data_IF_017418845813
#
_entry.id   IF_017418845813
#
_cell.length_a   1.000
_cell.length_b   1.000
_cell.length_c   1.000
_cell.angle_alpha   90.00
_cell.angle_beta   90.00
_cell.angle_gamma   90.00
#
_symmetry.space_group_name_H-M   'P 1'
#
loop_
_entity.id
_entity.type
_entity.pdbx_description
1 polymer ?
#
# COMPACT_ATOMS: atom_id res chain seq x y z
N UNK A 1 5.88 -25.19 0.54
CA UNK A 1 5.51 -24.63 0.75
C UNK A 1 4.16 -24.18 -0.02
N UNK A 2 3.39 -23.74 -0.46
CA UNK A 2 2.02 -23.60 -1.27
C UNK A 2 2.24 -22.13 -1.28
N UNK A 3 2.08 -21.78 -2.62
CA UNK A 3 2.04 -20.34 -3.03
C UNK A 3 1.34 -20.63 -5.02
N UNK A 4 0.92 -19.17 -5.22
CA UNK A 4 0.35 -18.80 -6.63
C UNK A 4 1.25 -19.92 -7.51
N UNK A 5 0.15 -19.68 -8.46
CA UNK A 5 1.49 -20.55 -9.74
C UNK A 5 1.92 -18.96 -10.81
N UNK A 6 3.00 -19.38 -10.95
CA UNK A 6 3.90 -18.53 -12.42
C UNK A 6 3.36 -17.55 -12.63
N UNK A 7 3.44 -16.13 -13.24
CA UNK A 7 2.45 -15.95 -14.01
C UNK A 7 3.42 -14.90 -14.71
N UNK A 8 2.76 -14.36 -15.80
CA UNK A 8 3.74 -13.01 -16.49
C UNK A 8 3.98 -12.67 -16.17
N UNK A 9 4.98 -11.50 -15.81
CA UNK A 9 5.44 -10.77 -15.43
C UNK A 9 6.88 -9.41 -16.06
N UNK A 10 7.07 -8.51 -15.79
CA UNK A 10 7.68 -7.63 -16.53
C UNK A 10 7.69 -7.48 -18.32
N UNK A 11 8.89 -6.75 -18.37
CA UNK A 11 8.32 -6.54 -19.79
C UNK A 11 9.29 -7.80 -20.95
N UNK A 12 8.16 -8.60 -21.53
CA UNK A 12 8.18 -9.28 -22.84
C UNK A 12 7.39 -10.55 -21.87
N UNK A 13 6.44 -10.49 -20.80
CA UNK A 13 5.74 -11.20 -20.15
C UNK A 13 5.97 -13.05 -19.97
N UNK A 14 7.57 -12.97 -19.37
CA UNK A 14 7.98 -14.21 -19.02
C UNK A 14 7.30 -14.75 -17.87
N UNK A 15 7.46 -15.81 -17.66
CA UNK A 15 6.10 -16.65 -16.44
C UNK A 15 7.94 -16.36 -15.70
N UNK A 16 7.28 -15.72 -14.43
CA UNK A 16 8.35 -15.16 -13.53
C UNK A 16 7.50 -15.60 -12.06
N UNK A 17 8.10 -16.58 -11.57
CA UNK A 17 7.94 -17.29 -9.83
C UNK A 17 7.89 -16.48 -9.04
N UNK A 18 6.33 -16.70 -7.78
CA UNK A 18 6.79 -15.79 -7.10
C UNK A 18 7.87 -15.47 -6.14
N UNK A 19 7.81 -14.33 -5.29
CA UNK A 19 9.29 -14.47 -4.69
C UNK A 19 9.67 -15.51 -3.44
N UNK A 20 7.62 -16.06 -2.41
CA UNK A 20 8.05 -17.05 -1.88
C UNK A 20 8.29 -18.44 -2.59
N UNK A 21 7.94 -18.13 -3.74
CA UNK A 21 8.53 -19.38 -4.82
C UNK A 21 9.91 -19.68 -4.74
N UNK A 22 10.53 -18.77 -5.41
CA UNK A 22 12.03 -18.50 -5.45
C UNK A 22 12.68 -18.43 -4.21
N UNK A 23 12.12 -18.06 -3.02
CA UNK A 23 13.24 -18.20 -1.92
C UNK A 23 13.03 -19.39 -1.23
N UNK A 24 11.37 -20.18 -1.17
CA UNK A 24 11.82 -21.98 -0.82
C UNK A 24 12.42 -22.62 -1.76
N UNK A 25 12.06 -22.79 -2.84
CA UNK A 25 13.15 -23.54 -3.64
C UNK A 25 14.92 -23.08 -3.16
N UNK A 26 15.28 -21.69 -2.91
CA UNK A 26 16.56 -21.85 -3.10
C UNK A 26 16.92 -22.37 -1.66
N UNK A 27 16.00 -22.63 -0.52
CA UNK A 27 15.78 -23.53 0.57
C UNK A 27 15.61 -24.61 0.42
N UNK A 28 15.51 -25.32 -0.60
CA UNK A 28 15.40 -27.06 -0.63
C UNK A 28 14.04 -27.59 -0.29
N UNK A 29 13.15 -26.18 -0.02
CA UNK A 29 11.82 -26.35 0.63
C UNK A 29 10.55 -26.86 -0.84
N UNK A 30 10.21 -28.21 -0.49
CA UNK A 30 9.05 -28.73 -1.46
C UNK A 30 7.72 -27.62 -1.98
N UNK A 31 7.55 -27.32 -2.92
CA UNK A 31 6.99 -26.04 -3.30
C UNK A 31 5.41 -26.58 -4.75
N UNK A 32 4.00 -26.61 -4.05
CA UNK A 32 3.13 -26.64 -4.67
C UNK A 32 2.45 -25.15 -5.26
N UNK A 33 1.88 -25.28 -6.60
CA UNK A 33 1.32 -24.25 -6.37
C UNK A 33 0.12 -24.64 -7.42
N UNK A 34 -0.75 -24.66 -6.23
CA UNK A 34 -2.32 -25.46 -6.95
C UNK A 34 -3.24 -24.66 -7.54
N UNK A 35 -3.66 -24.52 -8.81
CA UNK A 35 -4.65 -23.93 -9.64
C UNK A 35 -6.12 -23.57 -8.96
N UNK A 36 -6.58 -24.66 -8.56
CA UNK A 36 -8.09 -24.52 -8.01
C UNK A 36 -7.52 -24.83 -6.19
N UNK A 37 -8.18 -24.13 -5.32
CA UNK A 37 -7.61 -24.33 -3.89
C UNK A 37 -8.15 -24.95 -2.95
N UNK A 38 -10.25 -25.24 -4.58
CA UNK A 38 -10.69 -26.17 -3.44
C UNK A 38 -10.79 -27.49 -4.07
N UNK A 39 -10.17 -27.60 -5.50
CA UNK A 39 -9.45 -28.69 -5.44
C UNK A 39 -8.41 -29.61 -4.50
N UNK A 40 -7.71 -28.58 -4.17
CA UNK A 40 -6.44 -29.23 -3.62
C UNK A 40 -6.42 -29.10 -2.25
N UNK A 41 -7.79 -29.70 -1.57
CA UNK A 41 -7.87 -30.08 -0.43
C UNK A 41 -7.91 -31.37 0.10
N UNK A 42 -7.90 -32.18 -1.14
CA UNK A 42 -8.00 -33.51 -0.33
C UNK A 42 -6.51 -33.77 -0.65
N UNK A 43 -5.70 -33.32 -1.68
CA UNK A 43 -4.17 -33.22 -1.89
C UNK A 43 -3.23 -32.85 -0.02
N UNK A 44 -4.01 -31.34 0.03
CA UNK A 44 -3.53 -30.96 1.36
C UNK A 44 -4.01 -32.20 2.73
N UNK A 45 -5.28 -32.32 2.91
CA UNK A 45 -5.50 -33.44 4.14
C UNK A 45 -4.22 -35.14 3.84
N UNK A 46 -4.28 -34.74 2.67
CA UNK A 46 -3.30 -36.46 2.24
C UNK A 46 -1.61 -36.28 2.55
N UNK A 47 -1.32 -34.88 2.45
CA UNK A 47 -0.12 -34.41 3.54
C UNK A 47 0.19 -34.40 4.69
N UNK A 48 -1.04 -34.16 5.84
CA UNK A 48 -1.55 -34.58 6.68
C UNK A 48 -0.37 -33.33 7.51
N UNK A 49 -0.99 -31.99 7.31
CA UNK A 49 -0.21 -31.27 8.40
C UNK A 49 -1.08 -30.60 9.59
N UNK A 50 0.01 -30.75 10.38
CA UNK A 50 -1.22 -30.27 11.73
C UNK A 50 -1.50 -28.52 12.04
N UNK A 51 -0.55 -28.15 11.22
CA UNK A 51 -0.30 -26.34 11.14
C UNK A 51 -0.32 -25.90 9.58
N UNK A 52 -1.24 -24.75 9.27
CA UNK A 52 -1.17 -23.99 8.22
C UNK A 52 -0.77 -22.97 8.71
N UNK A 53 0.21 -21.86 7.84
CA UNK A 53 0.42 -20.62 8.16
C UNK A 53 0.62 -19.87 7.14
N UNK A 54 -0.29 -18.74 7.38
CA UNK A 54 -0.49 -18.19 5.70
C UNK A 54 0.09 -16.88 6.23
N UNK A 55 1.12 -15.89 5.12
CA UNK A 55 1.41 -14.40 4.79
C UNK A 55 1.34 -14.39 3.27
N UNK A 56 0.74 -13.09 3.33
CA UNK A 56 0.50 -12.29 1.82
C UNK A 56 0.15 -13.08 1.07
N UNK A 57 -0.92 -13.90 1.08
CA UNK A 57 -1.34 -15.11 0.12
C UNK A 57 -2.10 -14.56 -1.11
N UNK A 58 -2.97 -13.19 -0.71
CA UNK A 58 -3.63 -12.87 -1.77
C UNK A 58 -4.52 -13.35 -2.35
N UNK A 59 -4.86 -14.68 -1.83
CA UNK A 59 -6.69 -15.69 -2.36
C UNK A 59 -7.07 -15.48 -0.88
N UNK A 60 -8.12 -15.70 -0.85
CA UNK A 60 -9.52 -16.20 0.08
C UNK A 60 -9.43 -18.00 -0.09
N UNK A 61 -9.19 -18.36 1.19
CA UNK A 61 -9.29 -19.59 1.57
C UNK A 61 -10.30 -20.38 1.62
N UNK A 62 -10.57 -21.67 1.20
CA UNK A 62 -12.33 -22.06 0.84
C UNK A 62 -12.38 -22.57 2.07
N UNK A 63 -13.74 -22.39 2.67
CA UNK A 63 -13.99 -23.35 3.75
C UNK A 63 -13.21 -25.11 3.51
N UNK A 64 -13.38 -25.68 2.77
CA UNK A 64 -12.54 -26.98 2.70
C UNK A 64 -11.06 -26.96 2.61
N UNK A 65 -10.79 -26.05 2.56
CA UNK A 65 -9.10 -26.14 2.97
C UNK A 65 -9.12 -25.82 4.23
N UNK A 66 -9.30 -24.91 4.97
CA UNK A 66 -10.00 -24.57 6.51
C UNK A 66 -9.87 -25.58 7.75
N UNK A 67 -11.11 -26.89 7.08
CA UNK A 67 -11.67 -27.82 7.70
C UNK A 67 -10.28 -28.79 7.46
N UNK A 68 -9.89 -28.72 6.19
CA UNK A 68 -8.60 -29.68 6.31
C UNK A 68 -7.30 -29.31 7.26
N UNK A 69 -6.92 -28.92 7.78
CA UNK A 69 -5.98 -28.92 8.75
C UNK A 69 -6.67 -28.13 10.17
N UNK A 70 -6.09 -28.61 11.03
CA UNK A 70 -6.73 -28.15 12.72
C UNK A 70 -6.28 -27.09 13.13
N UNK A 71 -5.68 -26.43 12.26
CA UNK A 71 -5.17 -25.08 12.57
C UNK A 71 -4.62 -24.06 11.48
N UNK A 72 -4.88 -23.07 11.37
CA UNK A 72 -4.43 -22.25 10.22
C UNK A 72 -4.45 -20.86 11.19
N UNK A 73 -2.70 -20.09 10.99
CA UNK A 73 -2.35 -18.94 11.52
C UNK A 73 -2.43 -18.33 10.55
N UNK A 74 -2.64 -17.08 10.07
CA UNK A 74 -2.37 -15.70 9.49
C UNK A 74 -1.75 -14.98 10.46
N UNK A 75 -0.32 -14.21 9.42
CA UNK A 75 0.14 -13.43 9.70
C UNK A 75 -0.80 -11.76 9.31
N UNK A 76 -1.23 -11.33 10.32
CA UNK A 76 -1.45 -10.04 9.72
C UNK A 76 -0.39 -8.79 10.28
N UNK A 77 -0.32 -7.24 8.82
CA UNK A 77 0.35 -6.50 9.53
C UNK A 77 -0.41 -5.28 9.96
N UNK A 78 -1.43 -5.27 11.06
CA UNK A 78 -2.04 -4.25 11.67
C UNK A 78 -2.25 -4.65 13.19
N UNK A 79 -2.90 -3.74 14.02
CA UNK A 79 -3.48 -3.48 15.38
C UNK A 79 -4.83 -4.21 15.64
N UNK A 80 -4.92 -5.25 14.81
CA UNK A 80 -6.25 -6.74 15.08
C UNK A 80 -6.68 -5.76 16.73
N UNK A 81 -8.27 -5.33 16.29
CA UNK A 81 -9.16 -5.32 14.89
C UNK A 81 -8.84 -4.43 13.67
N UNK A 82 -8.25 -3.45 14.45
CA UNK A 82 -7.99 -2.49 13.12
C UNK A 82 -7.51 -2.62 11.94
N UNK A 83 -7.81 -2.35 10.97
CA UNK A 83 -6.82 -2.41 9.48
C UNK A 83 -7.36 -3.61 9.10
N UNK A 84 -8.46 -4.95 9.30
CA UNK A 84 -9.00 -5.88 8.49
C UNK A 84 -8.85 -5.49 7.07
N UNK A 85 -8.08 -7.00 6.52
CA UNK A 85 -8.32 -7.00 4.71
C UNK A 85 -7.37 -6.50 4.29
N UNK A 86 -7.26 -6.28 3.12
CA UNK A 86 -6.34 -6.73 1.65
C UNK A 86 -4.94 -5.38 1.58
N UNK A 87 -5.26 -4.87 2.84
CA UNK A 87 -3.89 -3.34 2.46
C UNK A 87 -3.93 -2.68 3.75
N UNK A 88 -3.63 -3.29 4.34
CA UNK A 88 -3.06 -3.00 6.38
C UNK A 88 -2.26 -1.94 6.14
N UNK A 89 -1.00 -2.00 5.66
CA UNK A 89 0.01 -1.18 5.85
C UNK A 89 0.16 -0.10 5.08
N UNK A 90 -0.22 -0.30 3.84
CA UNK A 90 -0.97 0.91 3.02
C UNK A 90 -1.87 1.71 3.74
N UNK A 91 -2.91 1.44 4.70
CA UNK A 91 -3.82 2.05 5.07
C UNK A 91 -3.70 3.16 6.17
N UNK A 92 -2.66 2.38 6.94
CA UNK A 92 -2.41 2.73 8.07
C UNK A 92 -1.46 4.40 8.01
N UNK A 93 -0.46 4.16 7.32
CA UNK A 93 0.45 4.99 6.44
C UNK A 93 -0.68 5.89 5.83
N UNK A 94 -1.43 5.99 4.76
CA UNK A 94 -2.68 7.10 4.35
C UNK A 94 -3.40 7.87 5.27
N UNK A 95 -3.57 7.20 6.64
CA UNK A 95 -4.48 7.48 7.14
C UNK A 95 -3.30 8.15 8.49
N UNK A 96 -1.99 8.22 8.40
CA UNK A 96 -1.01 9.57 9.27
C UNK A 96 -1.25 8.68 10.67
N UNK A 97 -1.27 7.36 10.50
CA UNK A 97 -0.78 6.40 11.96
C UNK A 97 0.57 6.76 12.30
N UNK A 98 0.73 6.81 13.50
CA UNK A 98 2.23 7.10 14.06
C UNK A 98 2.47 5.61 14.97
N UNK A 99 1.98 4.57 14.92
CA UNK A 99 2.08 3.39 15.38
C UNK A 99 1.08 2.43 14.38
N UNK A 100 1.67 1.44 14.44
CA UNK A 100 0.63 -0.33 14.59
C UNK A 100 1.05 -1.62 14.89
N UNK A 101 0.64 -2.25 14.61
CA UNK A 101 1.04 -3.63 15.24
C UNK A 101 1.10 -4.69 14.18
N UNK A 102 1.77 -5.98 14.15
CA UNK A 102 1.59 -7.10 13.69
C UNK A 102 0.70 -8.62 14.88
N UNK A 103 -0.58 -8.91 13.68
CA UNK A 103 -1.10 -9.58 14.47
C UNK A 103 -0.84 -10.97 14.20
N UNK A 104 -1.15 -12.08 14.61
CA UNK A 104 -1.20 -13.23 14.35
C UNK A 104 -2.71 -13.87 14.44
N UNK A 105 -3.46 -14.70 14.06
CA UNK A 105 -4.87 -14.80 14.20
C UNK A 105 -4.41 -16.22 13.44
N UNK A 106 -6.07 -17.17 14.40
CA UNK A 106 -6.47 -18.18 14.05
C UNK A 106 -7.42 -17.62 12.81
N UNK A 107 -6.98 -18.52 11.87
CA UNK A 107 -8.49 -18.03 10.48
C UNK A 107 -9.51 -18.89 10.41
N UNK A 108 -10.52 -17.60 10.35
CA UNK A 108 -11.87 -18.42 10.31
C UNK A 108 -12.76 -17.90 8.80
N UNK A 109 -13.91 -18.35 8.53
CA UNK A 109 -14.75 -17.33 7.18
C UNK A 109 -14.97 -16.48 7.08
N UNK A 110 -14.57 -15.26 8.59
CA UNK A 110 -14.48 -14.26 7.81
C UNK A 110 -13.11 -13.78 7.84
N UNK A 111 -12.91 -12.18 7.18
CA UNK A 111 -11.91 -11.69 6.52
C UNK A 111 -10.84 -10.99 7.60
N UNK A 112 -9.92 -11.88 8.56
CA UNK A 112 -9.34 -11.76 9.77
C UNK A 112 -9.99 -11.33 10.82
N UNK A 113 -11.17 -11.99 11.03
CA UNK A 113 -12.05 -12.00 11.95
C UNK A 113 -11.63 -12.40 13.54
N UNK A 114 -11.10 -13.60 12.82
CA UNK A 114 -10.47 -14.48 13.83
C UNK A 114 -9.82 -14.82 14.83
N UNK A 115 -9.85 -15.45 15.84
CA UNK A 115 -9.07 -15.22 17.47
C UNK A 115 -7.65 -14.39 17.25
N UNK A 116 -6.96 -13.59 17.93
CA UNK A 116 -5.90 -13.45 18.43
C UNK A 116 -5.23 -14.56 18.86
N UNK A 117 -4.16 -15.09 18.29
CA UNK A 117 -2.56 -15.89 19.65
C UNK A 117 -1.82 -15.32 19.40
N UNK A 118 -1.53 -14.39 18.80
CA UNK A 118 -0.38 -13.02 19.50
C UNK A 118 -0.76 -11.54 18.68
N UNK A 119 0.26 -11.08 19.41
CA UNK A 119 0.08 -9.70 19.02
C UNK A 119 1.39 -8.97 19.55
N UNK A 120 2.19 -8.18 18.96
CA UNK A 120 3.28 -7.02 19.46
C UNK A 120 2.80 -6.04 20.04
N UNK A 121 3.38 -5.42 20.83
CA UNK A 121 3.34 -4.25 21.39
C UNK A 121 3.27 -3.17 20.02
N UNK A 122 2.80 -1.75 20.00
CA UNK A 122 3.09 -0.81 19.02
C UNK A 122 3.80 -0.35 18.53
N UNK A 123 4.33 -0.72 17.61
CA UNK A 123 5.19 -0.71 16.28
C UNK A 123 4.84 1.01 15.88
N UNK A 124 6.19 2.35 16.46
CA UNK A 124 6.08 3.34 16.05
C UNK A 124 6.22 3.12 14.26
N UNK A 125 6.01 4.15 13.61
CA UNK A 125 5.92 4.49 11.98
C UNK A 125 6.70 5.86 12.35
N UNK A 126 7.71 6.01 11.42
CA UNK A 126 8.56 6.71 10.97
C UNK A 126 8.03 7.71 10.34
N UNK A 127 8.71 9.11 10.30
CA UNK A 127 7.61 10.10 9.52
C UNK A 127 8.17 10.11 7.95
N UNK A 128 9.35 9.71 7.96
CA UNK A 128 9.76 9.86 6.54
C UNK A 128 9.42 7.61 5.65
N UNK A 129 8.70 7.02 6.72
CA UNK A 129 8.49 5.65 6.45
C UNK A 129 7.46 5.18 5.42
N UNK A 130 8.33 4.77 4.60
CA UNK A 130 7.25 3.86 2.99
C UNK A 130 6.46 2.72 3.18
N UNK A 131 5.96 2.72 2.66
CA UNK A 131 5.34 1.26 2.31
C UNK A 131 6.26 0.01 1.92
N UNK A 132 7.11 0.53 1.47
CA UNK A 132 8.11 -0.24 1.43
C UNK A 132 9.15 -0.70 2.50
N UNK A 133 9.29 0.60 3.28
CA UNK A 133 10.75 0.14 4.01
C UNK A 133 9.60 -0.20 5.87
N UNK A 134 8.46 0.30 5.69
CA UNK A 134 7.06 -0.92 6.62
C UNK A 134 7.40 -2.04 6.59
N UNK A 135 6.92 -2.25 5.39
CA UNK A 135 6.62 -3.46 4.87
C UNK A 135 7.67 -4.80 5.30
N UNK A 136 8.54 -4.39 4.63
CA UNK A 136 10.27 -5.11 4.89
C UNK A 136 10.44 -5.32 6.88
N UNK A 137 10.67 -3.70 7.18
CA UNK A 137 10.40 -3.91 8.83
C UNK A 137 9.76 -5.03 9.74
N UNK A 138 7.99 -4.85 9.25
CA UNK A 138 6.59 -5.28 9.94
C UNK A 138 6.92 -7.22 9.37
N UNK A 139 7.35 -7.72 8.14
CA UNK A 139 7.63 -8.54 7.61
C UNK A 139 8.84 -9.61 8.90
N UNK A 140 9.74 -8.74 9.49
CA UNK A 140 10.74 -9.44 9.92
C UNK A 140 10.18 -9.20 11.25
N UNK A 141 9.50 -8.44 11.75
CA UNK A 141 8.98 -8.40 13.12
C UNK A 141 7.39 -9.68 13.52
N UNK A 142 7.23 -9.15 12.51
CA UNK A 142 6.19 -10.65 11.77
C UNK A 142 6.77 -12.45 11.99
N UNK A 143 7.75 -12.33 11.31
CA UNK A 143 8.60 -13.67 11.32
C UNK A 143 9.12 -14.10 12.75
N UNK A 144 9.53 -13.12 13.75
CA UNK A 144 9.76 -13.06 15.08
C UNK A 144 9.03 -13.41 15.72
N UNK A 145 7.78 -12.73 15.43
CA UNK A 145 6.20 -13.53 16.10
C UNK A 145 5.40 -14.55 16.45
N UNK A 146 5.95 -14.80 14.85
CA UNK A 146 5.39 -16.17 14.57
C UNK A 146 6.60 -17.62 14.93
N UNK A 147 7.33 -17.21 15.29
CA UNK A 147 8.32 -18.36 15.46
C UNK A 147 8.14 -18.62 17.15
N UNK A 148 7.75 -17.40 18.30
CA UNK A 148 7.27 -17.36 19.49
C UNK A 148 5.79 -18.09 19.64
N UNK A 149 5.07 -17.44 18.65
CA UNK A 149 3.71 -18.22 18.41
C UNK A 149 3.47 -19.99 17.99
N UNK A 150 4.00 -20.51 17.36
CA UNK A 150 4.17 -21.62 16.96
C UNK A 150 5.21 -22.25 18.23
N UNK A 151 6.16 -21.98 18.90
CA UNK A 151 6.86 -22.26 19.98
C UNK A 151 5.54 -22.57 21.49
N UNK A 152 4.82 -21.66 21.45
CA UNK A 152 3.77 -21.49 22.69
C UNK A 152 2.77 -22.72 22.32
N UNK A 153 2.71 -23.19 20.93
CA UNK A 153 1.49 -23.89 20.69
C UNK A 153 2.38 -25.43 20.49
N UNK A 154 3.32 -25.30 20.24
CA UNK A 154 3.93 -26.33 20.61
C UNK A 154 4.18 -27.46 22.20
N UNK A 155 4.02 -26.16 23.19
CA UNK A 155 4.17 -26.45 24.46
C UNK A 155 2.15 -26.63 24.75
N UNK A 156 1.58 -26.36 24.38
CA UNK A 156 0.28 -26.47 24.58
C UNK A 156 -0.11 -24.96 25.23
N UNK A 157 0.14 -23.68 25.52
CA UNK A 157 0.18 -22.47 25.90
C UNK A 157 -0.15 -21.31 25.06
N UNK A 158 -0.79 -21.63 23.49
CA UNK A 158 -1.38 -21.19 23.05
C UNK A 158 -2.32 -20.21 23.24
N UNK A 159 -2.86 -19.30 23.70
CA UNK A 159 -3.88 -18.25 24.21
C UNK A 159 -4.87 -18.01 22.82
N UNK A 160 -5.90 -18.10 22.75
CA UNK A 160 -6.98 -17.50 22.25
C UNK A 160 -7.80 -16.32 22.52
N UNK A 161 -7.50 -15.28 22.21
CA UNK A 161 -8.09 -14.39 22.65
C UNK A 161 -9.10 -13.57 21.59
N UNK A 162 -10.78 -13.63 21.68
CA UNK A 162 -11.64 -13.03 20.83
C UNK A 162 -11.33 -11.47 20.49
N UNK A 163 -11.30 -10.98 18.97
CA UNK A 163 -11.02 -9.64 18.74
C UNK A 163 -11.84 -8.57 19.33
N UNK A 164 -13.01 -9.16 19.81
CA UNK A 164 -13.87 -8.46 20.59
C UNK A 164 -13.56 -8.00 22.48
N UNK A 165 -12.71 -8.66 22.58
CA UNK A 165 -12.23 -8.27 24.04
C UNK A 165 -11.12 -7.00 24.30
N UNK A 166 -10.59 -6.57 22.59
CA UNK A 166 -9.87 -5.98 22.77
C UNK A 166 -10.62 -4.30 22.89
N UNK A 167 -12.06 -4.50 23.06
CA UNK A 167 -12.79 -3.02 23.41
C UNK A 167 -12.60 -2.05 22.62
N UNK A 168 -12.38 -2.35 21.36
CA UNK A 168 -12.30 -1.31 20.01
C UNK A 168 -13.51 -1.27 19.66
N UNK A 169 -14.19 -0.05 19.41
CA UNK A 169 -15.52 0.61 18.87
C UNK A 169 -15.29 0.05 17.63
N UNK A 170 -16.87 -0.64 17.57
CA UNK A 170 -17.31 -1.20 16.05
C UNK A 170 -16.93 -0.10 14.93
N UNK A 171 -17.36 1.15 15.04
CA UNK A 171 -17.18 1.93 14.17
C UNK A 171 -16.14 2.30 14.25
N UNK A 172 -15.14 2.07 14.71
CA UNK A 172 -13.62 2.39 14.32
C UNK A 172 -13.27 0.98 13.62
N UNK A 173 -13.37 -0.24 13.99
CA UNK A 173 -13.29 -1.16 13.29
C UNK A 173 -14.07 -0.89 11.60
N UNK A 174 -15.29 -0.25 11.82
CA UNK A 174 -16.23 -0.94 10.42
C UNK A 174 -15.12 0.74 9.55
N UNK A 175 -14.65 1.46 9.85
CA UNK A 175 -13.71 3.33 9.19
C UNK A 175 -12.73 2.32 9.25
N UNK A 176 -11.60 1.29 9.70
CA UNK A 176 -10.90 1.04 9.16
C UNK A 176 -10.49 -0.23 8.22
N UNK A 177 -11.77 -0.76 7.90
CA UNK A 177 -11.64 -1.90 6.83
C UNK A 177 -10.73 -1.78 5.60
N UNK A 178 -10.37 -3.05 5.18
CA UNK A 178 -9.41 -2.03 3.93
C UNK A 178 -9.79 -3.23 2.52
N UNK A 179 -9.31 -2.22 1.45
CA UNK A 179 -9.60 -3.05 0.27
C UNK A 179 -8.81 -3.07 -0.63
N UNK A 180 -8.40 -4.01 -1.42
CA UNK A 180 -7.53 -3.83 -2.62
C UNK A 180 -7.54 -2.51 -2.99
N UNK A 181 -6.21 -2.00 -3.35
CA UNK A 181 -6.22 -0.53 -4.21
C UNK A 181 -6.32 -0.71 -5.34
N UNK A 182 -7.09 0.01 -6.18
CA UNK A 182 -7.47 0.03 -7.66
C UNK A 182 -6.12 1.32 -8.31
N UNK A 183 -6.23 1.33 -10.04
CA UNK A 183 -5.29 2.41 -10.27
C UNK A 183 -5.96 3.85 -9.97
N UNK A 184 -7.31 4.22 -9.34
CA UNK A 184 -7.47 5.92 -9.13
C UNK A 184 -7.03 5.77 -7.36
N UNK A 185 -6.77 5.02 -6.82
CA UNK A 185 -6.06 5.38 -5.66
C UNK A 185 -4.78 5.71 -5.55
N UNK A 186 -4.16 5.75 -6.63
CA UNK A 186 -2.66 6.03 -6.79
C UNK A 186 -2.82 7.43 -7.43
N UNK A 187 -3.84 7.99 -7.43
CA UNK A 187 -4.10 9.71 -7.83
C UNK A 187 -3.96 10.41 -6.99
N UNK A 188 -2.93 11.14 -6.74
CA UNK A 188 -3.14 12.46 -5.93
C UNK A 188 -4.63 13.44 -5.86
N UNK A 189 -5.67 13.23 -4.89
CA UNK A 189 -6.66 14.48 -5.04
C UNK A 189 -6.34 15.70 -4.89
N UNK A 190 -6.70 16.42 -5.54
CA UNK A 190 -6.81 17.67 -5.70
C UNK A 190 -6.88 18.97 -3.97
N UNK A 191 -8.03 17.84 -3.62
CA UNK A 191 -8.67 18.50 -2.48
C UNK A 191 -7.82 18.13 -1.31
N UNK A 192 -6.90 17.46 -0.98
CA UNK A 192 -6.57 16.54 -0.26
C UNK A 192 -5.24 17.84 0.32
N UNK A 193 -5.39 17.85 2.09
CA UNK A 193 -4.22 18.51 2.40
C UNK A 193 -2.55 18.61 2.01
N UNK A 194 -1.99 19.01 2.58
CA UNK A 194 -0.62 18.80 2.22
C UNK A 194 -0.15 17.05 3.02
N UNK A 195 -0.77 17.36 4.28
CA UNK A 195 0.05 16.09 4.88
C UNK A 195 -1.00 14.54 4.65
N UNK A 196 -2.09 14.92 4.28
CA UNK A 196 -2.83 13.82 3.31
C UNK A 196 -2.09 13.47 2.11
N UNK A 197 -1.94 14.04 1.16
CA UNK A 197 -0.92 14.01 0.34
C UNK A 197 0.28 13.47 0.41
N UNK A 198 1.17 13.74 1.39
CA UNK A 198 2.41 12.89 1.70
C UNK A 198 2.38 11.90 2.09
N UNK A 199 0.68 11.22 3.11
CA UNK A 199 1.13 10.38 3.47
C UNK A 199 0.87 9.28 2.88
N UNK A 200 0.13 9.71 1.99
CA UNK A 200 -0.51 9.00 0.50
C UNK A 200 0.65 8.36 -0.69
N UNK A 201 1.70 9.71 -0.82
CA UNK A 201 2.51 9.65 -1.23
C UNK A 201 3.36 7.97 -0.59
N UNK A 202 3.63 8.31 0.77
CA UNK A 202 4.30 7.53 1.78
C UNK A 202 3.41 5.83 1.33
N UNK A 203 2.22 5.99 1.59
CA UNK A 203 1.60 4.54 1.39
C UNK A 203 2.02 4.24 0.08
N UNK A 204 1.84 4.66 -0.85
CA UNK A 204 1.92 4.44 -2.39
C UNK A 204 3.62 3.65 -2.65
N UNK A 205 4.88 4.25 -1.63
CA UNK A 205 6.30 3.98 -2.47
C UNK A 205 6.63 3.06 -1.67
N UNK A 206 7.43 1.95 -2.52
CA UNK A 206 8.15 2.53 -3.80
C UNK A 206 7.16 2.13 -5.21
N UNK A 207 6.58 0.85 -4.61
CA UNK A 207 5.67 0.56 -5.91
C UNK A 207 3.76 0.67 -5.70
N UNK A 208 2.77 1.01 -6.05
CA UNK A 208 3.16 1.35 -7.83
C UNK A 208 3.26 3.40 -7.42
N UNK A 209 3.82 3.67 -6.51
CA UNK A 209 3.77 5.12 -6.74
C UNK A 209 2.99 5.85 -7.28
N UNK A 210 2.72 7.38 -6.11
CA UNK A 210 1.54 8.52 -6.44
C UNK A 210 1.87 8.77 -7.50
N UNK A 211 0.76 9.81 -8.51
CA UNK A 211 0.62 10.03 -9.52
C UNK A 211 -0.27 11.61 -9.37
N UNK A 212 0.10 12.29 -10.31
CA UNK A 212 -0.82 13.84 -9.79
C UNK A 212 -1.98 13.44 -11.45
N UNK A 213 -3.08 14.14 -10.98
CA UNK A 213 -3.77 13.67 -12.05
C UNK A 213 -3.23 14.10 -13.66
N UNK A 214 -3.60 13.70 -14.53
CA UNK A 214 -3.15 13.90 -15.86
C UNK A 214 -3.98 15.02 -16.64
N UNK A 215 -3.18 15.49 -16.83
CA UNK A 215 -3.95 16.91 -18.27
C UNK A 215 -3.44 17.84 -17.61
N UNK A 216 -2.93 18.38 -16.63
CA UNK A 216 -1.76 19.35 -16.08
C UNK A 216 -1.30 20.27 -17.77
N UNK A 217 -1.65 21.35 -17.62
CA UNK A 217 -1.28 22.48 -18.52
C UNK A 217 -0.60 23.20 -18.40
N UNK A 218 0.42 23.91 -18.83
CA UNK A 218 1.35 25.27 -18.45
C UNK A 218 0.24 26.76 -18.62
N UNK A 219 0.46 27.42 -17.62
CA UNK A 219 -0.31 28.49 -17.63
C UNK A 219 -0.27 28.88 -18.30
N UNK A 220 1.21 29.51 -19.14
CA UNK A 220 2.01 29.91 -20.37
C UNK A 220 3.13 29.16 -20.78
N UNK A 221 3.45 28.59 -22.05
CA UNK A 221 4.11 28.16 -22.43
C UNK A 221 4.38 26.75 -23.11
N UNK A 222 5.32 26.06 -23.23
CA UNK A 222 5.40 25.44 -24.85
C UNK A 222 5.49 24.14 -24.33
N UNK A 223 5.50 23.47 -23.09
CA UNK A 223 5.80 21.74 -22.98
C UNK A 223 5.05 20.90 -21.82
N UNK A 224 3.95 20.03 -21.88
CA UNK A 224 3.60 19.63 -21.06
C UNK A 224 4.46 18.82 -19.89
N UNK A 225 4.55 18.66 -18.83
CA UNK A 225 5.02 18.11 -18.17
C UNK A 225 5.00 16.19 -18.55
N UNK A 226 6.10 15.45 -18.38
CA UNK A 226 5.92 14.00 -18.70
C UNK A 226 5.17 13.22 -17.88
N UNK A 227 4.59 12.48 -18.47
CA UNK A 227 4.01 11.89 -17.05
C UNK A 227 4.98 11.13 -16.37
N UNK A 228 5.13 11.15 -14.89
CA UNK A 228 5.92 10.80 -13.64
C UNK A 228 5.36 10.61 -12.29
N UNK A 229 5.88 9.85 -11.91
CA UNK A 229 5.32 9.09 -10.75
C UNK A 229 6.37 9.28 -9.44
N UNK A 230 5.51 10.47 -8.32
CA UNK A 230 6.07 10.69 -7.22
C UNK A 230 5.93 9.23 -5.98
N UNK A 231 7.84 9.38 -5.58
CA UNK A 231 7.51 8.12 -4.57
C UNK A 231 7.91 8.84 -3.26
N UNK A 232 8.79 10.34 -3.21
CA UNK A 232 8.71 10.93 -1.77
C UNK A 232 8.60 12.35 -2.23
N UNK A 233 7.66 13.11 -0.92
CA UNK A 233 7.55 14.53 -1.11
C UNK A 233 7.66 14.83 0.36
N UNK A 234 7.97 16.30 0.76
CA UNK A 234 7.45 16.80 1.69
C UNK A 234 6.44 18.01 1.94
N UNK A 235 6.01 18.35 3.07
CA UNK A 235 4.82 19.28 3.38
C UNK A 235 5.80 20.88 3.41
N UNK A 236 5.26 21.86 2.52
CA UNK A 236 5.87 23.09 2.78
C UNK A 236 4.90 24.17 3.17
N UNK A 237 5.21 25.40 3.77
CA UNK A 237 4.51 26.05 4.20
C UNK A 237 4.54 27.73 3.37
N UNK A 238 5.65 27.31 2.51
CA UNK A 238 6.35 28.88 1.62
C UNK A 238 6.02 28.80 0.19
N UNK A 239 4.92 29.17 -0.15
CA UNK A 239 5.38 29.75 -1.32
C UNK A 239 6.12 29.67 -2.50
N UNK A 240 6.10 29.03 -3.62
CA UNK A 240 7.16 29.00 -4.45
C UNK A 240 7.25 30.31 -5.55
N UNK A 241 5.92 31.01 -5.25
CA UNK A 241 5.03 31.99 -5.89
C UNK A 241 5.98 33.13 -5.52
N UNK A 242 6.64 34.19 -6.17
CA UNK A 242 7.63 35.26 -5.63
C UNK A 242 6.69 36.65 -5.10
N UNK A 243 5.19 36.07 -5.90
CA UNK A 243 4.59 37.68 -5.97
C UNK A 243 3.28 37.33 -4.64
N UNK A 244 3.46 35.98 -4.00
CA UNK A 244 2.55 35.24 -3.23
C UNK A 244 1.02 35.18 -3.68
N UNK A 245 1.20 35.34 -4.64
CA UNK A 245 -0.81 35.05 -5.52
C UNK A 245 -1.07 33.44 -5.17
N UNK A 246 -2.52 33.69 -4.45
CA UNK A 246 -3.30 32.17 -4.14
C UNK A 246 -3.70 31.66 -5.60
N UNK A 247 -3.50 30.20 -5.55
CA UNK A 247 -3.43 29.44 -6.78
C UNK A 247 -4.21 28.13 -6.72
N UNK A 248 -5.07 27.49 -7.48
CA UNK A 248 -5.88 26.61 -7.30
C UNK A 248 -5.39 25.25 -7.06
N UNK A 249 -5.71 24.38 -6.34
CA UNK A 249 -5.17 23.15 -5.86
C UNK A 249 -5.14 22.01 -6.62
N UNK A 250 -4.00 21.42 -6.75
CA UNK A 250 -3.38 20.73 -7.43
C UNK A 250 -2.56 21.72 -8.76
N UNK A 251 -2.62 22.17 -8.65
CA UNK A 251 -1.57 23.66 -9.29
C UNK A 251 -0.23 23.15 -9.48
N UNK A 252 0.68 22.59 -10.33
CA UNK A 252 2.06 22.76 -10.12
C UNK A 252 3.04 23.65 -9.95
N UNK A 253 3.96 24.10 -9.44
CA UNK A 253 5.12 24.96 -9.53
C UNK A 253 6.15 24.28 -9.78
N UNK A 254 7.17 24.62 -11.09
CA UNK A 254 8.31 24.00 -11.10
C UNK A 254 9.64 25.72 -10.83
N UNK A 255 10.01 25.76 -9.81
CA UNK A 255 10.78 26.72 -10.18
C UNK A 255 12.13 26.36 -8.87
N UNK A 256 13.50 26.88 -9.53
CA UNK A 256 14.83 27.03 -9.16
C UNK A 256 14.85 24.98 -8.98
N UNK A 257 14.69 24.44 -9.33
CA UNK A 257 15.02 22.82 -9.65
C UNK A 257 14.26 21.96 -8.41
N UNK A 258 13.14 22.60 -7.86
CA UNK A 258 12.08 21.89 -7.35
C UNK A 258 10.74 21.66 -8.31
N UNK A 259 9.96 20.95 -7.32
CA UNK A 259 8.77 20.64 -7.94
C UNK A 259 7.64 21.12 -6.72
N UNK A 260 6.57 22.08 -6.52
CA UNK A 260 5.97 22.18 -6.21
C UNK A 260 4.50 21.80 -6.54
N UNK A 261 3.46 20.92 -5.95
CA UNK A 261 1.98 21.27 -5.79
C UNK A 261 1.14 21.50 -4.69
N UNK A 262 0.64 22.10 -5.45
CA UNK A 262 -0.80 22.56 -4.31
C UNK A 262 -1.82 22.44 -3.80
N UNK A 263 -1.76 22.24 -2.53
CA UNK A 263 -2.52 21.05 -1.98
C UNK A 263 -3.86 21.93 -1.38
N UNK A 264 -4.80 21.70 -0.46
CA UNK A 264 -5.61 22.66 -0.14
C UNK A 264 -5.59 23.55 0.82
N UNK A 265 -4.29 23.51 1.80
CA UNK A 265 -3.93 23.99 2.43
C UNK A 265 -2.47 24.77 2.63
N UNK A 266 -1.21 23.77 1.99
CA UNK A 266 -0.65 24.42 2.02
C UNK A 266 0.32 23.36 0.94
N UNK A 267 1.55 23.88 0.54
CA UNK A 267 2.49 23.05 -0.81
C UNK A 267 3.10 22.07 -0.31
N UNK A 268 3.37 21.18 -1.41
CA UNK A 268 4.49 19.56 -1.26
C UNK A 268 5.53 19.96 -1.87
N UNK A 269 6.63 19.59 -1.58
CA UNK A 269 8.01 19.76 -2.19
C UNK A 269 8.10 18.26 -2.42
N UNK A 270 8.33 17.99 -3.89
CA UNK A 270 8.01 16.66 -4.54
C UNK A 270 9.91 16.57 -4.24
N UNK A 271 10.34 15.43 -3.89
CA UNK A 271 12.03 15.23 -3.52
C UNK A 271 12.50 13.99 -4.65
N UNK A 272 11.39 12.76 -4.69
CA UNK A 272 11.97 11.73 -5.66
C UNK A 272 10.61 11.58 -6.74
N UNK A 273 11.12 11.39 -8.00
CA UNK A 273 10.47 10.73 -9.02
C UNK A 273 10.74 9.19 -10.07
N UNK A 274 9.91 8.93 -10.81
CA UNK A 274 10.06 7.68 -11.39
C UNK A 274 9.54 8.68 -12.62
N UNK A 275 10.16 8.97 -13.84
CA UNK A 275 9.56 9.72 -14.74
C UNK A 275 9.25 8.56 -16.06
N UNK A 276 8.62 7.98 -16.84
CA UNK A 276 7.93 7.05 -17.57
C UNK A 276 9.27 6.58 -18.38
N UNK A 277 9.57 5.19 -17.92
CA UNK A 277 10.80 4.46 -19.13
C UNK A 277 11.88 4.84 -18.19
N UNK A 278 12.18 5.17 -16.91
CA UNK A 278 13.07 5.44 -16.44
C UNK A 278 13.44 5.09 -15.00
N UNK A 279 14.55 5.02 -14.62
CA UNK A 279 14.64 4.47 -12.74
C UNK A 279 14.08 5.61 -11.85
N UNK A 280 13.97 5.29 -10.95
CA UNK A 280 13.80 6.63 -9.55
C UNK A 280 14.93 7.32 -9.75
N UNK A 281 14.73 8.94 -9.72
CA UNK A 281 15.91 9.67 -9.37
C UNK A 281 15.29 11.12 -8.87
N UNK A 282 16.49 11.81 -7.89
CA UNK A 282 16.11 12.89 -7.44
C UNK A 282 15.17 13.86 -8.38
N UNK A 283 14.19 15.10 -7.53
CA UNK A 283 13.80 15.84 -8.53
C UNK A 283 14.69 17.08 -9.13
N UNK A 284 15.74 17.00 -8.75
CA UNK A 284 17.31 17.74 -9.10
C UNK A 284 17.93 17.33 -10.32
N UNK A 285 17.67 16.07 -10.31
CA UNK A 285 18.36 15.17 -11.53
C UNK A 285 17.41 15.56 -12.74
N UNK A 286 15.70 14.98 -12.19
CA UNK A 286 14.67 15.29 -12.79
C UNK A 286 14.57 16.60 -13.71
N UNK A 287 15.15 17.68 -12.92
CA UNK A 287 14.72 18.74 -13.54
C UNK A 287 16.35 19.26 -14.60
N UNK A 288 16.80 18.80 -14.27
CA UNK A 288 18.43 19.19 -14.52
C UNK A 288 18.11 18.73 -16.19
N UNK A 289 18.57 20.00 -17.20
CA UNK A 289 18.54 20.12 -18.74
C UNK A 289 17.08 20.35 -19.46
N UNK A 290 16.02 20.82 -18.34
CA UNK A 290 14.78 21.49 -18.31
C UNK A 290 15.14 22.75 -17.76
N UNK A 291 14.52 23.70 -18.55
CA UNK A 291 14.05 25.13 -17.91
C UNK A 291 12.48 25.34 -17.91
N UNK A 292 12.95 24.76 -16.08
CA UNK A 292 11.22 24.59 -15.79
C UNK A 292 11.26 25.74 -14.28
N UNK A 293 10.99 26.73 -14.61
CA UNK A 293 10.21 28.12 -13.89
C UNK A 293 9.15 27.93 -14.66
N UNK A 294 8.19 27.15 -14.78
CA UNK A 294 6.87 27.21 -14.98
C UNK A 294 5.72 26.91 -14.18
N UNK A 295 4.60 27.40 -14.08
CA UNK A 295 3.58 27.25 -13.47
C UNK A 295 2.45 26.28 -14.14
N UNK A 296 1.75 24.98 -13.91
CA UNK A 296 1.26 23.86 -14.38
C UNK A 296 -0.20 24.19 -13.61
N UNK A 297 -1.42 24.91 -14.54
CA UNK A 297 -2.48 24.70 -13.82
C UNK A 297 -3.64 23.27 -14.15
N UNK A 298 -4.38 23.17 -13.43
CA UNK A 298 -5.18 22.06 -13.26
C UNK A 298 -6.53 22.89 -14.71
N UNK A 299 -7.05 21.81 -15.46
CA UNK A 299 -8.11 22.47 -16.13
C UNK A 299 -9.24 22.85 -15.14
N UNK A 300 -9.83 24.05 -15.67
CA UNK A 300 -10.96 24.83 -14.90
C UNK A 300 -12.14 23.44 -14.41
N UNK A 301 -12.20 22.06 -14.87
CA UNK A 301 -13.42 21.68 -14.50
C UNK A 301 -13.14 20.92 -13.67
N UNK A 302 -11.78 21.15 -12.93
CA UNK A 302 -11.10 19.79 -11.89
C UNK A 302 -11.58 20.45 -10.78
N UNK A 303 -11.56 22.10 -10.16
CA UNK A 303 -11.87 22.51 -9.52
C UNK A 303 -12.87 23.49 -8.48
N UNK A 304 -13.88 22.58 -9.34
CA UNK A 304 -15.58 23.20 -8.51
C UNK A 304 -15.93 22.43 -7.75
N UNK A 305 -16.38 22.65 -6.41
CA UNK A 305 -17.17 22.06 -5.83
C UNK A 305 -18.05 20.71 -5.78
N UNK A 306 -17.80 20.03 -6.87
CA UNK A 306 -18.48 18.72 -6.93
C UNK A 306 -17.10 17.61 -7.10
N UNK A 307 -15.76 18.40 -6.74
CA UNK A 307 -14.39 17.85 -7.10
C UNK A 307 -14.68 16.28 -6.52
N UNK A 308 -15.16 15.86 -5.40
CA UNK A 308 -14.42 14.40 -5.18
C UNK A 308 -15.54 13.48 -6.16
N UNK A 309 -16.52 13.96 -6.66
CA UNK A 309 -17.17 12.90 -7.57
C UNK A 309 -16.69 12.94 -9.03
N UNK A 310 -16.56 14.39 -9.13
CA UNK A 310 -15.83 14.33 -11.37
C UNK A 310 -14.66 13.84 -10.80
N UNK A 311 -13.79 13.80 -9.93
CA UNK A 311 -12.39 13.31 -9.57
C UNK A 311 -12.67 11.98 -9.87
N UNK A 312 -13.19 10.95 -9.17
CA UNK A 312 -13.47 9.60 -9.34
C UNK A 312 -13.91 9.30 -10.94
N UNK A 313 -14.52 9.84 -11.66
CA UNK A 313 -15.06 10.02 -12.80
C UNK A 313 -13.77 10.21 -14.29
N UNK A 314 -13.16 11.50 -14.05
CA UNK A 314 -12.21 11.72 -14.93
C UNK A 314 -11.29 10.79 -14.55
N UNK A 315 -10.42 10.79 -13.52
CA UNK A 315 -9.38 9.29 -12.95
C UNK A 315 -9.80 8.27 -13.67
N UNK A 316 -10.93 7.90 -13.63
CA UNK A 316 -11.33 6.00 -14.01
C UNK A 316 -11.02 6.60 -15.36
N UNK A 317 -11.88 7.46 -16.65
CA UNK A 317 -11.84 7.29 -17.64
C UNK A 317 -10.16 7.62 -17.76
N UNK A 318 -9.11 8.51 -17.30
CA UNK A 318 -7.98 8.81 -17.61
C UNK A 318 -7.10 7.20 -17.67
N UNK A 319 -7.49 6.67 -16.76
CA UNK A 319 -6.74 4.92 -16.71
C UNK A 319 -7.26 4.20 -17.25
N UNK A 320 -8.33 4.13 -18.06
CA UNK A 320 -8.71 3.47 -18.78
C UNK A 320 -8.50 3.16 -20.20
N UNK A 321 -7.54 4.13 -20.81
CA UNK A 321 -7.01 4.44 -21.74
C UNK A 321 -5.44 4.21 -21.44
#
# INVERSE_FOLDING_TARGET
>A
MITQPDRPAGRGHQLTPTPVKAAALALGIPVLTPVSLREFAAELAALGPDRCVVASYGRIIPQALLDAVPLWLNIHPSALPLYRGATPIQSVLRDGCSETAVSIIEMDAGMDTGDLLAQTPPVPIGADETYGSLHDRLADIGAELLGAALAADARGELARTPQAARGVDDDAIAQTLTRPWTKIDRVLPPYATAREAVDRIRALAPKPGAQLIAGLRPAVGTMPLPPFTILRAHESRESPLADGRDVPSGTVVACRGYLYVRASDAWIVVDEVVPAGKGAMSIDAFAAGRRIDEVFAPEDDVVDGLGALRFRERAGALLAR
#
